data_IF_891211699547
#
_entry.id   IF_891211699547
#
_cell.length_a   1.000
_cell.length_b   1.000
_cell.length_c   1.000
_cell.angle_alpha   90.00
_cell.angle_beta   90.00
_cell.angle_gamma   90.00
#
_symmetry.space_group_name_H-M   'P 1'
#
loop_
_entity.id
_entity.type
_entity.pdbx_description
1 polymer ?
#
# COMPACT_ATOMS: atom_id res chain seq x y z
N UNK A 1 -32.10 -5.98 -25.03
CA UNK A 1 -32.39 -5.54 -24.09
C UNK A 1 -30.93 -4.68 -23.90
N UNK A 2 -30.51 -3.01 -23.44
CA UNK A 2 -29.40 -2.66 -23.69
C UNK A 2 -28.12 -3.56 -22.41
N UNK A 3 -26.80 -3.32 -22.61
CA UNK A 3 -26.21 -3.49 -21.68
C UNK A 3 -26.17 -2.93 -20.53
N UNK A 4 -25.78 -3.38 -18.91
CA UNK A 4 -25.85 -2.44 -18.05
C UNK A 4 -24.39 -1.80 -17.47
N UNK A 5 -24.71 -0.90 -17.78
CA UNK A 5 -22.93 -0.12 -17.64
C UNK A 5 -22.50 -0.03 -16.61
N UNK A 6 -21.41 -0.73 -16.05
CA UNK A 6 -21.17 -1.39 -14.51
C UNK A 6 -19.83 -0.58 -14.59
N UNK A 7 -19.74 -0.34 -12.84
CA UNK A 7 -18.43 0.38 -12.38
C UNK A 7 -17.95 -0.20 -11.27
N UNK A 8 -16.60 -0.69 -11.10
CA UNK A 8 -16.09 -1.52 -10.32
C UNK A 8 -15.14 -0.42 -8.89
N UNK A 9 -15.74 -0.51 -7.94
CA UNK A 9 -14.75 0.13 -6.52
C UNK A 9 -13.94 -1.11 -6.16
N UNK A 10 -12.66 -1.06 -6.37
CA UNK A 10 -11.53 -1.90 -5.47
C UNK A 10 -10.59 -1.01 -4.46
N UNK A 11 -10.78 -2.03 -3.19
CA UNK A 11 -10.17 -1.41 -2.04
C UNK A 11 -8.89 -2.21 -2.25
N UNK A 12 -7.74 -1.89 -2.70
CA UNK A 12 -6.98 -2.77 -3.21
C UNK A 12 -5.80 -3.54 -1.93
N UNK A 13 -5.76 -2.96 -0.35
CA UNK A 13 -5.35 -3.69 0.65
C UNK A 13 -6.37 -4.51 1.08
N UNK A 14 -7.46 -4.56 0.75
CA UNK A 14 -8.30 -5.65 1.30
C UNK A 14 -8.37 -6.54 0.19
N UNK A 15 -8.29 -6.70 -0.96
CA UNK A 15 -8.28 -7.37 -1.91
C UNK A 15 -6.82 -8.25 -2.04
N UNK A 16 -5.65 -7.29 -1.56
CA UNK A 16 -4.03 -8.28 -1.64
C UNK A 16 -4.16 -9.15 -0.75
N UNK A 17 -4.85 -8.91 0.16
CA UNK A 17 -4.49 -9.71 1.82
C UNK A 17 -5.59 -10.74 1.39
N UNK A 18 -6.56 -10.64 0.76
CA UNK A 18 -7.10 -11.64 0.67
C UNK A 18 -6.79 -13.01 -0.52
N UNK A 19 -6.05 -11.82 -1.76
CA UNK A 19 -4.93 -12.62 -2.45
C UNK A 19 -4.08 -13.50 -1.77
N UNK A 20 -3.09 -12.90 -1.10
CA UNK A 20 -2.25 -13.55 -0.92
C UNK A 20 -2.47 -14.77 0.13
N UNK A 21 -3.99 -14.60 1.01
CA UNK A 21 -3.90 -15.67 1.97
C UNK A 21 -4.57 -17.37 0.93
N UNK A 22 -4.76 -16.61 -0.54
CA UNK A 22 -5.40 -17.78 -1.05
C UNK A 22 -4.16 -18.17 -2.11
N UNK A 23 -3.03 -17.76 -2.18
CA UNK A 23 -2.46 -18.07 -3.26
C UNK A 23 -0.99 -19.19 -1.75
N UNK A 24 -1.52 -18.84 -0.47
CA UNK A 24 -0.53 -20.15 0.26
C UNK A 24 -1.52 -21.57 0.12
N UNK A 25 -2.86 -21.45 0.11
CA UNK A 25 -4.32 -22.29 0.58
C UNK A 25 -4.30 -23.11 -0.79
N UNK A 26 -4.97 -22.40 -1.91
CA UNK A 26 -5.18 -22.60 -3.36
C UNK A 26 -4.23 -23.22 -4.66
N UNK A 27 -3.86 -24.43 -4.98
CA UNK A 27 -2.83 -24.46 -5.71
C UNK A 27 -3.48 -23.87 -7.22
N UNK A 28 -4.43 -23.59 -7.81
CA UNK A 28 -4.78 -22.84 -8.96
C UNK A 28 -4.39 -21.07 -8.71
N UNK A 29 -4.27 -20.56 -7.89
CA UNK A 29 -3.89 -19.49 -7.70
C UNK A 29 -2.20 -19.41 -7.15
N UNK A 30 -1.57 -20.36 -7.23
CA UNK A 30 -0.21 -20.43 -7.00
C UNK A 30 0.37 -19.78 -8.39
N UNK A 31 1.79 -19.35 -7.42
CA UNK A 31 2.80 -19.42 -8.97
C UNK A 31 2.95 -20.52 -9.49
N UNK A 32 2.93 -20.67 -10.83
CA UNK A 32 3.07 -19.40 -12.25
C UNK A 32 1.86 -19.35 -12.39
N UNK A 33 0.74 -20.34 -12.06
CA UNK A 33 -0.23 -19.71 -12.49
C UNK A 33 -1.36 -18.55 -12.10
N UNK A 34 -1.13 -18.01 -11.54
CA UNK A 34 -1.83 -16.81 -11.29
C UNK A 34 -0.67 -15.58 -10.36
N UNK A 35 -0.52 -14.63 -10.81
CA UNK A 35 0.32 -13.76 -10.19
C UNK A 35 -0.71 -11.83 -10.30
N UNK A 36 -0.36 -11.73 -8.89
CA UNK A 36 -1.40 -10.11 -8.76
C UNK A 36 -1.10 -8.74 -8.96
N UNK A 37 0.36 -9.39 -9.04
CA UNK A 37 1.50 -8.41 -9.47
C UNK A 37 1.41 -7.82 -10.94
N UNK A 38 0.74 -9.25 -11.70
CA UNK A 38 0.44 -8.69 -12.86
C UNK A 38 -0.78 -8.18 -13.37
N UNK A 39 -1.27 -6.85 -13.68
CA UNK A 39 -2.02 -5.96 -14.12
C UNK A 39 -3.01 -6.88 -15.01
N UNK A 40 -2.19 -7.52 -15.54
CA UNK A 40 -3.45 -8.06 -16.97
C UNK A 40 -4.32 -9.73 -16.54
N UNK A 41 -3.59 -10.34 -15.23
CA UNK A 41 -4.32 -11.35 -14.72
C UNK A 41 -5.46 -10.65 -13.73
N UNK A 42 -4.61 -9.90 -13.30
CA UNK A 42 -5.71 -9.28 -11.62
C UNK A 42 -6.95 -8.67 -12.22
N UNK A 43 -6.96 -7.95 -13.48
CA UNK A 43 -7.89 -7.45 -14.19
C UNK A 43 -8.78 -8.55 -15.24
N UNK A 44 -8.59 -9.14 -15.51
CA UNK A 44 -8.53 -11.20 -16.17
C UNK A 44 -9.89 -11.66 -15.24
N UNK A 45 -9.16 -11.59 -13.22
CA UNK A 45 -9.78 -11.96 -12.08
C UNK A 45 -11.21 -11.30 -11.89
N UNK A 46 -10.68 -9.68 -12.03
CA UNK A 46 -11.90 -8.97 -11.26
C UNK A 46 -12.56 -8.74 -12.96
N UNK A 47 -12.48 -9.09 -13.59
CA UNK A 47 -13.88 -9.32 -15.09
C UNK A 47 -14.32 -10.35 -15.21
N UNK A 48 -13.59 -11.57 -14.50
CA UNK A 48 -14.27 -12.41 -14.36
C UNK A 48 -15.81 -13.00 -13.42
N UNK A 49 -16.02 -11.39 -12.59
CA UNK A 49 -17.09 -11.26 -11.79
C UNK A 49 -18.40 -10.79 -12.04
N UNK A 50 -18.07 -10.10 -13.65
CA UNK A 50 -19.02 -9.30 -14.43
C UNK A 50 -20.15 -10.31 -15.06
N UNK A 51 -21.37 -9.96 -14.96
CA UNK A 51 -22.59 -11.08 -15.71
C UNK A 51 -22.47 -10.72 -17.01
N UNK A 52 -23.47 -11.43 -17.92
CA UNK A 52 -23.39 -11.24 -19.25
C UNK A 52 -23.37 -10.05 -19.76
N UNK A 53 -24.70 -9.70 -19.04
CA UNK A 53 -26.07 -8.23 -19.66
C UNK A 53 -24.60 -7.06 -18.98
N UNK A 54 -23.88 -7.27 -18.18
CA UNK A 54 -23.05 -6.20 -17.65
C UNK A 54 -21.51 -5.96 -18.77
N UNK A 55 -21.92 -4.43 -18.73
CA UNK A 55 -20.56 -3.93 -19.74
C UNK A 55 -19.69 -2.84 -18.65
N UNK A 56 -18.40 -3.53 -18.77
CA UNK A 56 -17.28 -2.80 -17.59
C UNK A 56 -17.15 -1.20 -18.09
N UNK A 57 -17.77 -0.27 -17.67
CA UNK A 57 -17.41 1.04 -18.01
C UNK A 57 -15.95 1.56 -17.22
N UNK A 58 -16.01 1.33 -16.27
CA UNK A 58 -14.31 1.92 -15.41
C UNK A 58 -14.13 1.10 -14.09
N UNK A 59 -13.17 0.73 -13.49
CA UNK A 59 -12.65 -0.16 -12.58
C UNK A 59 -12.02 1.29 -11.77
N UNK A 60 -12.29 1.85 -10.30
CA UNK A 60 -11.30 2.28 -9.72
C UNK A 60 -10.09 1.85 -8.56
N UNK A 61 -9.37 1.55 -8.63
CA UNK A 61 -8.40 1.23 -7.25
C UNK A 61 -8.17 2.26 -6.46
N UNK A 62 -8.50 1.85 -5.53
CA UNK A 62 -7.93 2.77 -3.64
C UNK A 62 -7.05 1.93 -3.22
N UNK A 63 -5.75 2.76 -3.47
CA UNK A 63 -4.51 2.15 -3.01
C UNK A 63 -3.98 3.32 -2.17
N UNK A 64 -2.96 2.73 -1.57
CA UNK A 64 -2.26 3.52 -0.65
C UNK A 64 -0.83 4.29 -1.32
N UNK A 65 -0.70 5.36 -0.76
CA UNK A 65 0.45 6.18 -1.21
C UNK A 65 1.94 5.73 -0.67
N UNK A 66 2.83 5.96 -1.95
CA UNK A 66 4.10 4.52 -1.44
C UNK A 66 4.54 5.61 -0.50
N UNK A 67 5.38 5.69 0.09
CA UNK A 67 6.77 6.07 1.67
C UNK A 67 7.73 6.30 0.15
N UNK A 68 7.82 8.00 0.81
CA UNK A 68 8.71 8.98 0.07
C UNK A 68 9.18 9.76 1.25
N UNK A 69 11.04 10.13 0.79
CA UNK A 69 11.61 10.96 1.64
C UNK A 69 11.55 12.17 1.12
N UNK A 70 10.84 12.41 0.72
CA UNK A 70 10.72 13.86 -0.60
C UNK A 70 9.99 14.78 0.56
N UNK A 71 9.30 14.60 1.61
CA UNK A 71 8.61 15.52 2.20
C UNK A 71 9.57 15.55 3.35
N UNK A 72 10.11 14.62 4.08
CA UNK A 72 11.10 14.97 5.42
C UNK A 72 12.34 15.81 5.35
N UNK A 73 12.93 15.27 3.46
CA UNK A 73 14.29 16.08 3.30
C UNK A 73 13.95 17.19 3.24
N UNK A 74 12.71 17.93 2.43
CA UNK A 74 12.59 19.20 1.84
C UNK A 74 12.42 20.27 3.69
N UNK A 75 12.01 19.64 4.25
CA UNK A 75 12.29 19.87 5.92
C UNK A 75 12.92 19.98 6.74
N UNK A 76 13.75 20.66 7.09
CA UNK A 76 15.33 20.77 7.75
C UNK A 76 15.29 19.86 8.92
N UNK A 77 13.58 20.42 9.75
CA UNK A 77 13.29 19.77 11.04
C UNK A 77 13.20 18.29 10.87
N UNK A 78 12.24 17.84 10.17
CA UNK A 78 12.13 16.47 10.05
C UNK A 78 13.40 15.66 9.39
N UNK A 79 14.00 16.47 8.36
CA UNK A 79 15.29 15.36 8.03
C UNK A 79 16.40 15.29 9.10
N UNK A 80 16.50 15.53 10.15
CA UNK A 80 17.23 15.12 11.31
C UNK A 80 16.54 13.77 11.86
N UNK A 81 15.20 13.89 11.80
CA UNK A 81 14.15 13.15 12.81
C UNK A 81 14.05 11.85 11.54
N UNK A 82 14.06 11.53 10.19
CA UNK A 82 14.42 11.02 9.19
C UNK A 82 15.94 9.98 9.77
N UNK A 83 16.84 10.96 9.64
CA UNK A 83 18.05 10.14 9.88
C UNK A 83 18.78 9.45 11.21
N UNK A 84 17.83 9.65 12.17
CA UNK A 84 17.45 9.51 13.73
C UNK A 84 16.69 7.92 13.65
N UNK A 85 15.70 8.18 12.90
CA UNK A 85 15.06 6.95 12.75
C UNK A 85 15.48 6.13 11.91
N UNK A 86 16.18 6.29 10.76
CA UNK A 86 16.92 5.16 10.35
C UNK A 86 18.34 4.17 11.21
N UNK A 87 19.05 5.52 11.87
CA UNK A 87 19.78 4.77 12.67
C UNK A 87 19.60 4.01 14.16
N UNK A 88 17.90 4.08 14.32
CA UNK A 88 17.79 3.69 15.37
C UNK A 88 16.49 2.22 14.92
N UNK A 89 16.25 2.38 13.91
CA UNK A 89 15.36 1.24 13.28
C UNK A 89 15.71 0.91 12.22
N UNK A 90 17.19 0.47 11.71
CA UNK A 90 17.36 0.13 10.23
C UNK A 90 16.47 -0.79 9.54
N UNK A 91 15.93 -1.97 10.32
CA UNK A 91 15.39 -3.43 9.56
C UNK A 91 14.09 -2.32 9.33
N UNK A 92 13.00 -2.20 10.06
CA UNK A 92 11.99 -1.52 9.73
C UNK A 92 11.57 -0.09 8.42
N UNK A 93 13.15 0.15 8.64
CA UNK A 93 13.11 1.33 7.38
C UNK A 93 13.60 0.74 6.04
N UNK A 94 14.33 0.14 5.98
CA UNK A 94 14.40 -1.28 5.00
C UNK A 94 13.13 -1.66 4.26
N UNK A 95 12.57 -2.74 5.82
CA UNK A 95 10.92 -3.14 4.98
C UNK A 95 10.23 -1.88 4.67
N UNK A 96 10.09 -0.92 5.14
CA UNK A 96 9.26 0.19 4.49
C UNK A 96 9.45 0.56 3.08
N UNK A 97 11.05 0.48 3.22
CA UNK A 97 11.35 1.12 1.52
C UNK A 97 11.02 0.14 0.54
N UNK A 98 11.08 -1.26 0.93
CA UNK A 98 10.78 -2.55 0.22
C UNK A 98 9.13 -2.32 0.23
N UNK A 99 8.58 -2.59 0.91
CA UNK A 99 7.07 -2.29 0.87
C UNK A 99 6.65 -1.06 -0.44
N UNK A 100 7.29 0.17 0.28
CA UNK A 100 7.19 1.06 -1.34
C UNK A 100 7.48 1.11 -2.37
N UNK A 101 8.47 0.14 -2.65
CA UNK A 101 8.72 0.10 -4.32
C UNK A 101 7.96 -1.11 -4.91
N UNK A 102 7.19 -1.95 -4.08
CA UNK A 102 6.27 -2.71 -4.67
C UNK A 102 5.27 -1.73 -4.69
N UNK A 103 4.42 -1.25 -4.08
CA UNK A 103 3.10 -0.14 -4.42
C UNK A 103 3.66 0.63 -5.42
N UNK A 104 4.73 1.26 -5.60
CA UNK A 104 5.13 2.34 -6.58
C UNK A 104 5.24 1.44 -7.96
N UNK A 105 5.69 0.20 -7.92
CA UNK A 105 5.86 -0.20 -9.31
C UNK A 105 4.40 -0.95 -9.56
N UNK A 106 3.82 -1.50 -8.56
CA UNK A 106 2.05 -1.77 -8.65
C UNK A 106 1.41 -1.00 -9.15
N UNK A 107 1.05 0.24 -8.83
CA UNK A 107 0.49 1.45 -8.85
C UNK A 107 1.02 2.35 -10.28
N UNK A 108 2.21 1.82 -10.55
CA UNK A 108 2.67 2.41 -11.81
C UNK A 108 2.21 1.50 -12.70
N UNK A 109 1.98 0.05 -12.86
CA UNK A 109 1.53 -0.44 -13.78
C UNK A 109 0.10 -0.93 -13.94
N UNK A 110 -0.51 -0.58 -12.66
CA UNK A 110 -1.82 -1.18 -13.24
C UNK A 110 -2.67 0.69 -13.58
N UNK A 111 -2.07 1.78 -13.23
CA UNK A 111 -2.34 2.55 -13.81
C UNK A 111 -2.48 3.15 -15.41
N UNK A 112 -1.65 2.02 -16.36
CA UNK A 112 -1.49 1.88 -17.34
C UNK A 112 -2.61 1.56 -18.17
N UNK A 113 -3.53 0.73 -17.26
CA UNK A 113 -4.48 -0.31 -17.90
C UNK A 113 -5.69 0.59 -17.92
N UNK A 114 -5.88 0.45 -19.30
CA UNK A 114 -7.36 0.77 -20.04
C UNK A 114 -8.88 0.57 -19.12
N UNK A 115 -9.09 1.65 -19.02
CA UNK A 115 -10.24 1.89 -17.84
C UNK A 115 -10.03 1.94 -16.77
N UNK A 116 -8.75 1.67 -16.02
CA UNK A 116 -8.71 1.92 -14.60
C UNK A 116 -8.62 3.08 -14.33
N UNK A 117 -9.08 3.75 -12.88
CA UNK A 117 -8.56 5.19 -12.65
C UNK A 117 -7.69 4.88 -11.05
N UNK A 118 -6.88 4.82 -10.57
CA UNK A 118 -6.32 4.97 -9.55
C UNK A 118 -6.41 6.25 -8.70
N UNK A 119 -7.11 6.27 -7.49
CA UNK A 119 -7.54 6.89 -5.89
C UNK A 119 -6.23 6.46 -4.64
N UNK A 120 -5.32 7.49 -4.92
CA UNK A 120 -4.25 6.79 -4.20
C UNK A 120 -4.66 8.20 -2.73
N UNK A 121 -4.58 6.97 -1.63
CA UNK A 121 -4.93 7.58 -0.46
C UNK A 121 -3.93 8.06 0.21
N UNK A 122 -3.32 9.73 0.65
CA UNK A 122 -2.43 10.32 1.21
C UNK A 122 -2.28 10.30 2.16
N UNK A 123 -1.13 10.06 2.47
CA UNK A 123 -0.91 10.25 4.00
C UNK A 123 0.40 11.15 4.21
N UNK A 124 0.05 11.78 5.85
CA UNK A 124 1.29 12.30 6.13
C UNK A 124 1.86 11.99 7.27
N UNK A 125 3.45 11.97 7.31
CA UNK A 125 4.31 11.38 8.13
C UNK A 125 4.34 12.33 9.28
N UNK A 126 4.24 12.26 10.70
CA UNK A 126 4.20 12.61 11.66
C UNK A 126 5.03 11.60 12.49
N UNK A 127 6.22 12.30 13.26
CA UNK A 127 7.20 11.35 14.08
C UNK A 127 6.97 11.71 15.51
N UNK A 128 6.18 10.60 16.15
CA UNK A 128 5.71 10.73 17.78
C UNK A 128 6.74 10.14 18.56
N UNK A 129 6.86 10.76 19.61
CA UNK A 129 7.94 10.34 20.72
C UNK A 129 6.98 9.26 21.53
N UNK A 130 7.07 7.96 21.34
CA UNK A 130 6.38 7.34 22.42
C UNK A 130 7.57 6.70 22.91
N UNK A 131 7.48 6.96 24.18
CA UNK A 131 8.08 6.27 25.86
C UNK A 131 7.73 4.40 25.96
N UNK A 132 8.54 3.63 25.53
CA UNK A 132 8.26 2.17 25.85
C UNK A 132 8.71 2.09 27.48
N UNK A 133 7.67 1.94 27.91
CA UNK A 133 7.71 0.91 29.20
C UNK A 133 9.00 -0.10 29.35
N UNK A 134 9.79 0.25 28.94
CA UNK A 134 11.16 -1.04 29.12
C UNK A 134 11.83 -0.07 30.29
N UNK A 135 11.57 -0.78 31.71
CA UNK A 135 12.39 -1.04 32.79
C UNK A 135 13.65 -0.79 32.42
N UNK A 136 14.73 0.00 32.43
CA UNK A 136 16.10 0.19 31.93
C UNK A 136 16.42 0.09 33.62
N UNK A 137 17.18 -0.77 34.17
CA UNK A 137 17.64 -0.50 35.57
C UNK A 137 18.74 1.01 35.55
N UNK A 138 18.81 1.74 35.86
CA UNK A 138 18.76 3.18 36.32
C UNK A 138 17.71 3.91 36.30
N UNK A 139 15.92 3.74 35.76
CA UNK A 139 15.99 4.75 35.74
C UNK A 139 15.41 6.02 34.91
N UNK A 140 15.88 5.30 33.80
CA UNK A 140 15.82 6.02 32.42
C UNK A 140 14.73 5.16 31.09
N UNK A 141 13.89 6.31 31.65
CA UNK A 141 12.69 5.94 30.29
C UNK A 141 13.76 5.74 28.99
N UNK A 142 13.54 4.80 27.86
CA UNK A 142 13.62 4.82 26.52
C UNK A 142 12.81 5.32 25.73
N UNK A 143 12.92 6.52 25.16
CA UNK A 143 12.32 7.20 24.11
C UNK A 143 12.20 6.45 22.73
N UNK A 144 11.63 5.85 21.91
CA UNK A 144 11.65 5.48 20.52
C UNK A 144 10.55 6.53 20.31
N UNK A 145 11.49 6.50 18.80
CA UNK A 145 10.84 7.50 18.12
C UNK A 145 10.00 6.83 16.96
N UNK A 146 8.79 6.48 16.61
CA UNK A 146 7.39 5.84 15.83
C UNK A 146 7.41 6.60 15.62
N UNK A 147 7.64 6.33 13.85
CA UNK A 147 6.83 6.99 12.63
C UNK A 147 5.48 6.83 12.54
N UNK A 148 4.34 7.64 12.77
CA UNK A 148 3.03 6.87 12.13
C UNK A 148 2.59 7.85 10.99
N UNK A 149 1.53 7.00 10.37
CA UNK A 149 1.15 7.86 8.94
C UNK A 149 -0.50 8.10 9.64
N UNK A 150 -0.96 9.52 8.91
CA UNK A 150 -1.39 9.82 9.95
C UNK A 150 -2.32 10.18 8.39
N UNK A 151 -3.55 9.46 8.16
CA UNK A 151 -4.55 10.08 6.67
C UNK A 151 -4.73 11.20 6.41
N UNK A 152 -4.07 11.81 5.33
CA UNK A 152 -4.23 13.35 4.85
C UNK A 152 -5.59 13.52 4.48
N UNK A 153 -6.56 13.69 5.18
CA UNK A 153 -8.14 14.58 5.04
C UNK A 153 -7.57 15.77 4.19
N UNK A 154 -8.65 15.70 2.96
CA UNK A 154 -8.77 16.83 1.81
C UNK A 154 -9.45 17.90 2.38
#
# INVERSE_FOLDING_TARGET
MGKIETTIFVDWENLHSDLEAIQETDECFKLPHFDFNNPEQLLALIRSFLEPEEELKRIYFYVSEPFTEVEPRIKSNKKEELERYKEKNPKEYEEKVNKSGIIQSFNHAIAQQNQVKLRVGRVKFKFVYKFEDKEVYNGLEAKIFIPYLKLRQK
#
